data_IF_239378486747
#
_entry.id   IF_239378486747
#
_cell.length_a   1.000
_cell.length_b   1.000
_cell.length_c   1.000
_cell.angle_alpha   90.00
_cell.angle_beta   90.00
_cell.angle_gamma   90.00
#
_symmetry.space_group_name_H-M   'P 1'
#
loop_
_entity.id
_entity.type
_entity.pdbx_description
1 polymer ?
#
# COMPACT_ATOMS: atom_id res chain seq x y z
N UNK A 1 19.08 -9.54 7.95
CA UNK A 1 19.02 -9.07 9.28
C UNK A 1 17.71 -8.11 9.62
N UNK A 2 17.87 -6.92 8.84
CA UNK A 2 16.83 -6.37 8.70
C UNK A 2 14.96 -6.78 8.56
N UNK A 3 15.07 -7.47 7.81
CA UNK A 3 13.72 -8.33 6.95
C UNK A 3 13.02 -9.12 7.87
N UNK A 4 14.11 -9.70 8.75
CA UNK A 4 13.31 -10.65 9.78
C UNK A 4 12.78 -9.81 11.30
N UNK A 5 13.34 -8.46 11.32
CA UNK A 5 13.00 -7.91 12.40
C UNK A 5 11.62 -7.06 11.97
N UNK A 6 11.76 -6.55 10.75
CA UNK A 6 10.49 -6.19 10.35
C UNK A 6 9.06 -6.92 10.55
N UNK A 7 9.32 -8.41 10.22
CA UNK A 7 8.23 -9.39 10.18
C UNK A 7 7.88 -9.93 11.56
N UNK A 8 9.09 -9.65 12.24
CA UNK A 8 8.75 -10.13 13.71
C UNK A 8 7.84 -9.07 14.46
N UNK A 9 8.09 -7.80 14.52
CA UNK A 9 7.59 -6.64 14.78
C UNK A 9 6.06 -6.48 14.49
N UNK A 10 6.34 -6.86 13.10
CA UNK A 10 4.76 -6.74 12.86
C UNK A 10 3.55 -7.74 13.01
N UNK A 11 4.00 -9.21 13.57
CA UNK A 11 3.62 -10.37 14.06
C UNK A 11 3.06 -9.80 15.25
N UNK A 12 4.15 -9.31 16.11
CA UNK A 12 3.75 -8.85 17.20
C UNK A 12 2.83 -8.33 17.44
N UNK A 13 3.03 -7.02 16.15
CA UNK A 13 1.69 -6.07 16.29
C UNK A 13 0.43 -6.54 16.44
N UNK A 14 0.44 -7.25 15.26
CA UNK A 14 -0.73 -8.13 14.52
C UNK A 14 -1.34 -9.27 15.93
N UNK A 15 -0.82 -9.52 16.66
CA UNK A 15 -1.25 -10.15 17.77
C UNK A 15 -2.25 -9.38 18.70
N UNK A 16 -0.68 -8.37 19.44
CA UNK A 16 -1.35 -7.54 20.26
C UNK A 16 -2.71 -7.02 19.43
N UNK A 17 -3.30 -6.55 18.48
CA UNK A 17 -4.73 -5.96 17.45
C UNK A 17 -5.88 -6.97 18.07
N UNK A 18 -4.80 -8.14 17.80
CA UNK A 18 -6.06 -9.13 18.12
C UNK A 18 -6.85 -9.44 19.51
N UNK A 19 -5.91 -8.94 20.42
CA UNK A 19 -5.88 -9.12 21.68
C UNK A 19 -6.71 -7.62 22.11
N UNK A 20 -6.72 -6.48 21.76
CA UNK A 20 -7.54 -5.52 22.10
C UNK A 20 -7.89 -4.25 21.34
N UNK A 21 -8.45 -4.73 19.71
CA UNK A 21 -8.66 -4.43 18.87
C UNK A 21 -8.25 -2.78 18.77
N UNK A 22 -9.52 -2.21 18.80
CA UNK A 22 -10.37 -0.76 18.94
C UNK A 22 -9.43 0.02 20.07
N UNK A 23 -8.56 -0.25 20.72
CA UNK A 23 -7.24 0.68 22.04
C UNK A 23 -6.14 0.31 21.28
N UNK A 24 -5.61 -0.59 20.88
CA UNK A 24 -4.61 -0.85 19.91
C UNK A 24 -4.33 -0.08 18.38
N UNK A 25 -5.38 0.31 18.03
CA UNK A 25 -5.60 0.56 16.95
C UNK A 25 -6.07 2.43 16.56
N UNK A 26 -6.37 2.91 18.01
CA UNK A 26 -6.73 4.31 18.38
C UNK A 26 -5.37 4.92 18.95
N UNK A 27 -4.70 4.13 19.52
CA UNK A 27 -2.98 4.26 19.78
C UNK A 27 -2.19 4.52 18.48
N UNK A 28 -2.10 3.41 17.62
CA UNK A 28 -1.53 3.33 16.54
C UNK A 28 -2.23 4.84 15.56
N UNK A 29 -3.29 4.54 15.44
CA UNK A 29 -3.80 6.49 14.79
C UNK A 29 -3.80 7.25 15.14
N UNK A 30 -2.89 7.49 16.07
CA UNK A 30 -2.94 9.00 17.01
C UNK A 30 -0.98 8.59 17.16
N UNK A 31 -0.57 7.30 17.03
CA UNK A 31 1.11 7.56 17.02
C UNK A 31 1.54 8.26 15.24
N UNK A 32 0.99 6.99 14.53
CA UNK A 32 1.07 7.92 12.81
C UNK A 32 0.67 9.10 12.73
N UNK A 33 -0.80 9.58 12.83
CA UNK A 33 -0.98 10.67 12.86
C UNK A 33 0.20 12.10 13.53
N UNK A 34 0.63 11.91 14.36
CA UNK A 34 2.01 12.49 15.38
C UNK A 34 2.77 12.58 14.37
N UNK A 35 3.15 11.38 14.02
CA UNK A 35 4.48 11.19 13.44
C UNK A 35 4.24 12.00 11.84
N UNK A 36 3.23 11.54 10.89
CA UNK A 36 3.05 12.35 10.11
C UNK A 36 3.41 13.77 9.99
N UNK A 37 2.56 14.34 11.22
CA UNK A 37 2.37 15.67 11.06
C UNK A 37 3.75 16.27 11.31
N UNK A 38 4.67 15.63 12.53
CA UNK A 38 5.54 15.79 12.94
C UNK A 38 6.81 16.36 12.13
N UNK A 39 6.82 14.91 11.35
CA UNK A 39 7.73 14.66 9.94
C UNK A 39 7.82 15.81 8.86
N UNK A 40 6.56 16.17 8.59
CA UNK A 40 6.26 17.25 7.54
C UNK A 40 6.24 18.34 8.19
N UNK A 41 6.03 18.80 9.36
CA UNK A 41 6.79 20.27 9.98
C UNK A 41 8.30 20.52 9.55
N UNK A 42 8.68 19.18 9.80
CA UNK A 42 10.48 19.47 10.76
C UNK A 42 10.86 19.63 8.86
N UNK A 43 10.07 18.75 8.03
CA UNK A 43 10.72 18.72 6.71
C UNK A 43 10.81 19.73 6.18
N UNK A 44 9.41 20.97 6.13
CA UNK A 44 8.84 22.42 5.94
C UNK A 44 10.22 22.96 6.50
N UNK A 45 10.19 22.93 8.17
CA UNK A 45 11.11 23.88 9.02
C UNK A 45 13.11 23.69 8.50
N UNK A 46 13.27 22.54 7.67
CA UNK A 46 14.52 22.24 7.75
C UNK A 46 14.75 22.70 5.88
N UNK A 47 14.12 22.61 5.15
CA UNK A 47 14.06 22.75 3.81
C UNK A 47 14.50 21.72 3.12
N UNK A 48 14.09 20.47 3.63
CA UNK A 48 14.47 18.88 3.48
C UNK A 48 13.23 18.27 2.45
N UNK A 49 12.46 19.31 1.91
CA UNK A 49 11.02 18.54 1.14
C UNK A 49 11.95 18.56 -0.21
N UNK A 50 11.73 17.21 -0.50
CA UNK A 50 12.39 16.78 -1.94
C UNK A 50 10.91 16.94 -2.77
N UNK A 51 11.56 17.26 -3.48
CA UNK A 51 10.25 17.64 -4.55
C UNK A 51 10.82 16.68 -5.66
N UNK A 52 10.41 15.71 -6.09
CA UNK A 52 10.54 14.60 -6.99
C UNK A 52 9.78 14.90 -8.27
N UNK A 53 10.59 15.12 -9.35
CA UNK A 53 10.15 15.58 -11.14
C UNK A 53 10.05 14.19 -11.68
N UNK A 54 9.05 13.89 -11.95
CA UNK A 54 9.01 12.70 -13.13
C UNK A 54 9.07 12.93 -14.64
N UNK A 55 9.70 12.40 -15.12
CA UNK A 55 10.05 12.72 -16.59
C UNK A 55 8.28 13.37 -17.57
N UNK A 56 7.58 13.45 -16.98
CA UNK A 56 6.49 13.94 -16.98
C UNK A 56 6.19 15.73 -16.82
N UNK A 57 6.90 16.37 -15.99
CA UNK A 57 7.19 17.31 -15.50
C UNK A 57 6.06 17.64 -14.06
N UNK A 58 5.27 16.30 -13.67
CA UNK A 58 4.69 16.19 -12.10
C UNK A 58 5.59 16.50 -10.79
N UNK A 59 5.57 17.43 -9.97
CA UNK A 59 6.23 17.69 -8.85
C UNK A 59 5.24 16.85 -7.66
N UNK A 60 6.04 16.01 -7.05
CA UNK A 60 5.92 15.43 -6.35
C UNK A 60 6.85 15.44 -5.03
N UNK A 61 5.63 15.49 -3.70
CA UNK A 61 5.96 15.59 -2.34
C UNK A 61 6.69 14.30 -1.53
N UNK A 62 7.08 14.65 -0.65
CA UNK A 62 7.85 13.35 0.12
C UNK A 62 7.81 13.39 1.42
N UNK A 63 7.27 14.61 1.82
CA UNK A 63 6.60 15.29 3.25
C UNK A 63 7.53 14.80 4.11
N UNK A 64 8.72 15.16 4.00
CA UNK A 64 9.63 14.99 4.93
C UNK A 64 10.03 12.82 5.00
N UNK A 65 9.80 12.22 4.28
CA UNK A 65 9.84 10.72 4.01
C UNK A 65 11.31 10.61 2.58
N UNK A 66 11.74 9.29 3.28
CA UNK A 66 12.82 8.99 1.98
C UNK A 66 12.12 8.89 0.66
N UNK A 67 10.66 8.73 0.49
CA UNK A 67 10.04 8.51 -0.80
C UNK A 67 8.75 9.05 -0.73
N UNK A 68 8.43 10.13 -1.39
CA UNK A 68 6.68 10.09 -2.15
C UNK A 68 5.73 9.25 -1.38
N UNK A 69 5.86 7.97 -2.36
CA UNK A 69 5.14 6.67 -1.73
C UNK A 69 5.07 6.06 -0.48
N UNK A 70 6.27 6.32 0.24
CA UNK A 70 6.53 6.20 1.94
C UNK A 70 4.83 6.76 2.15
N UNK A 71 5.21 8.21 2.16
CA UNK A 71 4.26 9.11 2.88
C UNK A 71 2.82 8.72 2.40
N UNK A 72 2.59 8.18 0.90
CA UNK A 72 0.75 8.10 0.22
C UNK A 72 0.45 6.55 1.09
N UNK A 73 1.47 5.92 1.44
CA UNK A 73 1.11 4.76 2.33
C UNK A 73 0.71 5.08 4.00
N UNK A 74 1.58 5.57 4.63
CA UNK A 74 1.22 6.00 5.88
C UNK A 74 -0.13 6.99 6.13
N UNK A 75 -0.18 8.02 4.72
CA UNK A 75 -1.50 8.57 4.87
C UNK A 75 -2.67 7.10 4.36
N UNK A 76 -2.51 6.41 3.63
CA UNK A 76 -3.58 5.37 3.20
C UNK A 76 -3.79 4.80 4.74
N UNK A 77 -2.16 4.08 5.40
CA UNK A 77 -2.83 3.59 6.61
C UNK A 77 -3.69 4.19 8.14
N UNK A 78 -3.50 5.58 7.86
CA UNK A 78 -3.99 6.56 8.46
C UNK A 78 -5.39 6.55 8.51
N UNK A 79 -6.05 6.60 7.23
CA UNK A 79 -7.32 6.63 6.33
C UNK A 79 -8.10 5.19 7.17
N UNK A 80 -7.57 4.26 6.62
CA UNK A 80 -7.98 2.52 7.46
C UNK A 80 -8.30 2.46 8.52
N UNK A 81 -7.23 2.88 9.15
CA UNK A 81 -7.56 2.98 10.77
C UNK A 81 -8.71 4.03 11.37
N UNK A 82 -8.71 4.89 10.64
CA UNK A 82 -9.71 6.02 10.92
C UNK A 82 -11.16 5.47 10.57
N UNK A 83 -10.95 4.71 8.86
CA UNK A 83 -12.05 3.88 8.59
C UNK A 83 -12.70 2.98 9.65
N UNK A 84 -11.87 2.03 10.20
CA UNK A 84 -12.17 1.30 11.32
C UNK A 84 -12.70 1.91 12.43
N UNK A 85 -11.74 2.93 12.98
CA UNK A 85 -12.54 3.54 14.22
C UNK A 85 -13.94 4.10 14.26
N UNK A 86 -14.26 4.69 13.29
CA UNK A 86 -15.53 5.56 12.51
C UNK A 86 -16.14 4.46 11.69
N UNK A 87 -16.17 2.95 12.36
CA UNK A 87 -17.07 2.43 11.15
C UNK A 87 -18.90 2.54 11.09
N UNK A 88 -19.34 2.30 12.34
CA UNK A 88 -20.23 2.71 12.60
C UNK A 88 -20.90 4.07 12.88
N UNK A 89 -20.42 5.18 12.49
CA UNK A 89 -20.59 6.14 12.11
C UNK A 89 -20.44 6.96 10.77
N UNK A 90 -20.29 5.81 10.05
CA UNK A 90 -19.86 6.52 8.18
C UNK A 90 -21.48 6.44 7.64
N UNK A 91 -21.53 7.95 7.39
CA UNK A 91 -22.57 8.68 6.27
C UNK A 91 -22.13 8.48 5.10
N UNK A 92 -23.36 8.26 3.88
CA UNK A 92 -22.91 8.21 2.49
C UNK A 92 -21.85 9.74 2.32
N UNK A 93 -22.21 10.49 2.73
CA UNK A 93 -21.17 12.02 2.54
C UNK A 93 -19.39 11.64 3.00
N UNK A 94 -19.51 10.71 3.64
CA UNK A 94 -17.71 10.57 4.10
C UNK A 94 -17.38 9.52 3.14
N UNK A 95 -17.92 8.93 2.40
CA UNK A 95 -17.18 8.28 1.20
C UNK A 95 -16.82 9.17 0.07
N UNK A 96 -17.43 10.07 -0.26
CA UNK A 96 -17.44 11.58 -1.10
C UNK A 96 -15.98 11.49 -0.61
N UNK A 97 -15.99 12.07 0.68
CA UNK A 97 -14.63 12.85 1.53
C UNK A 97 -13.51 11.81 1.17
N UNK A 98 -13.57 10.94 1.94
CA UNK A 98 -12.76 10.00 1.46
C UNK A 98 -12.26 9.53 0.03
N UNK A 99 -13.08 9.69 -0.81
CA UNK A 99 -12.77 10.10 -2.42
C UNK A 99 -11.51 10.88 -2.67
N UNK A 100 -11.92 12.05 -1.94
CA UNK A 100 -11.47 13.30 -2.08
C UNK A 100 -9.94 13.32 -1.46
N UNK A 101 -9.97 12.77 -0.21
CA UNK A 101 -8.88 12.89 0.18
C UNK A 101 -7.33 11.76 -0.43
N UNK A 102 -8.28 10.33 -1.24
CA UNK A 102 -7.14 9.65 -1.81
C UNK A 102 -6.80 10.75 -3.22
N UNK A 103 -7.99 11.14 -3.92
CA UNK A 103 -7.19 11.77 -4.88
C UNK A 103 -6.29 13.07 -4.84
N UNK A 104 -6.18 13.73 -3.37
CA UNK A 104 -5.53 14.85 -3.13
C UNK A 104 -3.93 13.95 -2.45
N UNK A 105 -4.06 13.21 -2.23
CA UNK A 105 -2.91 11.89 -1.53
C UNK A 105 -2.02 11.74 -3.03
N UNK A 106 -2.91 11.20 -4.19
CA UNK A 106 -2.23 11.31 -5.23
C UNK A 106 -1.82 12.43 -5.99
N UNK A 107 -2.35 13.40 -6.05
CA UNK A 107 -2.19 14.36 -6.48
C UNK A 107 -0.79 15.18 -5.81
N UNK A 108 -0.85 15.02 -4.69
CA UNK A 108 0.31 15.67 -3.80
C UNK A 108 1.66 14.12 -4.30
N UNK A 109 1.71 12.83 -3.96
CA UNK A 109 2.47 11.64 -3.84
C UNK A 109 2.91 11.45 -5.39
N UNK A 110 2.14 11.54 -6.47
CA UNK A 110 2.08 10.52 -7.62
C UNK A 110 1.76 9.21 -7.22
N UNK A 111 1.23 8.58 -6.06
CA UNK A 111 1.62 7.57 -5.66
C UNK A 111 -0.09 6.73 -6.27
N UNK A 112 -0.28 6.45 -7.62
CA UNK A 112 -1.06 5.44 -8.30
C UNK A 112 -1.65 4.61 -7.68
N UNK A 113 -0.64 3.78 -7.40
CA UNK A 113 -1.11 2.59 -6.71
C UNK A 113 -2.28 2.40 -5.36
N UNK A 114 -2.02 3.26 -4.52
CA UNK A 114 -2.52 3.94 -3.32
C UNK A 114 -3.89 4.75 -3.65
N UNK A 115 -3.94 5.11 -4.56
CA UNK A 115 -5.19 5.88 -5.35
C UNK A 115 -6.61 4.42 -5.58
N UNK A 116 -5.92 3.75 -6.19
CA UNK A 116 -6.42 2.60 -6.59
C UNK A 116 -6.79 1.89 -5.41
N UNK A 117 -5.68 1.34 -4.75
CA UNK A 117 -6.44 0.68 -3.42
C UNK A 117 -7.33 1.36 -2.33
N UNK A 118 -6.99 2.58 -2.37
CA UNK A 118 -7.91 3.48 -1.68
C UNK A 118 -9.73 3.77 -2.58
N UNK A 119 -9.47 3.75 -3.39
CA UNK A 119 -11.05 3.62 -3.93
C UNK A 119 -11.54 2.57 -3.89
N UNK A 120 -10.74 1.23 -3.99
CA UNK A 120 -11.77 0.06 -3.94
C UNK A 120 -11.82 0.00 -2.67
N UNK A 121 -11.02 0.27 -1.37
CA UNK A 121 -11.11 -0.13 -0.10
C UNK A 121 -12.32 0.54 0.30
N UNK A 122 -13.01 2.02 0.19
CA UNK A 122 -13.85 2.76 0.08
C UNK A 122 -15.04 2.08 -0.24
N UNK A 123 -14.90 1.45 -1.41
CA UNK A 123 -16.14 0.52 -2.49
C UNK A 123 -16.77 -0.35 -1.38
N UNK A 124 -15.42 -1.31 -1.14
CA UNK A 124 -15.62 -2.36 0.09
C UNK A 124 -16.54 -2.36 1.11
N UNK A 125 -15.78 -1.07 1.82
CA UNK A 125 -16.56 -0.89 2.89
C UNK A 125 -17.50 -0.22 3.16
N UNK A 126 -18.32 0.48 1.61
CA UNK A 126 -19.44 1.04 1.31
C UNK A 126 -20.46 -0.43 0.90
N UNK A 127 -20.23 -1.10 0.32
CA UNK A 127 -20.96 -2.33 0.19
C UNK A 127 -20.90 -3.29 1.61
N UNK A 128 -20.01 -3.45 2.47
CA UNK A 128 -19.47 -4.05 4.01
C UNK A 128 -20.51 -3.69 4.45
N UNK A 129 -21.58 -2.67 4.38
CA UNK A 129 -22.57 -1.95 5.27
C UNK A 129 -23.98 -2.21 4.87
N UNK A 130 -24.00 -3.06 3.80
CA UNK A 130 -25.22 -3.46 3.41
C UNK A 130 -25.84 -4.45 4.78
N UNK A 131 -27.31 -4.38 4.61
CA UNK A 131 -27.46 -5.45 5.35
C UNK A 131 -27.81 -6.74 5.08
N UNK A 132 -27.79 -7.12 3.61
CA UNK A 132 -27.70 -8.23 3.20
C UNK A 132 -26.79 -9.32 3.27
N UNK A 133 -27.64 -10.23 4.12
CA UNK A 133 -26.28 -11.30 4.68
C UNK A 133 -25.00 -12.03 3.58
N UNK A 134 -25.65 -12.21 2.42
CA UNK A 134 -25.07 -12.92 1.41
C UNK A 134 -23.85 -12.27 1.02
N UNK A 135 -24.06 -11.06 0.58
CA UNK A 135 -23.12 -9.60 -0.03
C UNK A 135 -22.06 -9.99 1.58
N UNK A 136 -22.35 -9.77 2.81
CA UNK A 136 -21.25 -9.67 3.20
C UNK A 136 -20.71 -11.34 3.61
N UNK A 137 -21.24 -12.63 3.55
CA UNK A 137 -20.68 -13.75 3.42
C UNK A 137 -19.75 -13.82 2.28
N UNK A 138 -20.05 -13.33 1.10
CA UNK A 138 -19.69 -13.40 0.06
C UNK A 138 -18.19 -12.21 0.29
N UNK A 139 -18.11 -11.37 0.77
CA UNK A 139 -17.26 -10.62 1.40
C UNK A 139 -16.04 -10.82 1.59
N UNK A 140 -16.71 -12.06 2.60
CA UNK A 140 -15.60 -12.42 3.65
C UNK A 140 -14.89 -13.33 2.98
N UNK A 141 -15.47 -14.20 2.32
CA UNK A 141 -15.12 -15.23 1.52
C UNK A 141 -14.06 -14.54 0.04
N UNK A 142 -14.37 -13.74 -0.35
CA UNK A 142 -13.37 -12.78 -0.97
C UNK A 142 -12.19 -12.82 -0.46
N UNK A 143 -12.16 -11.70 0.23
CA UNK A 143 -11.27 -10.98 1.44
C UNK A 143 -10.41 -12.25 2.10
N UNK A 144 -10.80 -13.56 2.18
CA UNK A 144 -9.84 -14.72 2.32
C UNK A 144 -8.87 -15.04 1.88
N UNK A 145 -9.68 -14.80 0.18
CA UNK A 145 -9.04 -15.62 -0.58
C UNK A 145 -8.41 -14.35 -1.85
N UNK A 146 -8.27 -13.57 -1.65
CA UNK A 146 -8.25 -12.64 -2.83
C UNK A 146 -6.75 -12.75 -3.09
N UNK A 147 -5.73 -12.60 -1.54
CA UNK A 147 -4.39 -12.12 -1.49
C UNK A 147 -3.82 -13.49 -1.62
N UNK A 148 -4.09 -14.90 -1.07
CA UNK A 148 -3.44 -16.45 -1.84
C UNK A 148 -3.66 -15.78 -3.43
N UNK A 149 -4.28 -15.98 -3.88
CA UNK A 149 -4.82 -15.76 -5.49
C UNK A 149 -3.83 -14.80 -6.50
N UNK A 150 -3.87 -13.87 -5.74
CA UNK A 150 -3.37 -12.51 -6.49
C UNK A 150 -1.96 -12.77 -6.05
N UNK A 151 -1.67 -13.58 -5.51
CA UNK A 151 0.12 -13.61 -4.85
C UNK A 151 0.35 -14.87 -5.90
N UNK A 152 -0.54 -15.73 -6.08
CA UNK A 152 -0.58 -17.16 -7.59
C UNK A 152 -0.11 -16.85 -8.69
N UNK A 153 -0.90 -15.46 -8.94
CA UNK A 153 -1.58 -15.09 -10.04
C UNK A 153 -0.02 -14.21 -10.59
N UNK A 154 0.18 -13.53 -9.41
CA UNK A 154 1.40 -12.64 -9.38
C UNK A 154 2.47 -13.42 -9.81
N UNK A 155 2.79 -14.98 -9.28
CA UNK A 155 4.20 -15.42 -9.04
C UNK A 155 4.00 -15.99 -10.49
N UNK A 156 2.63 -16.81 -11.07
CA UNK A 156 2.45 -17.25 -12.26
C UNK A 156 3.00 -16.13 -13.36
N UNK A 157 2.59 -15.16 -13.25
CA UNK A 157 3.23 -13.99 -14.81
C UNK A 157 4.29 -13.41 -14.64
N UNK A 158 5.45 -13.62 -13.17
CA UNK A 158 6.16 -13.06 -13.20
C UNK A 158 7.63 -14.53 -13.65
N UNK A 159 6.91 -15.60 -13.22
CA UNK A 159 8.06 -16.48 -14.01
C UNK A 159 7.89 -16.96 -15.17
N UNK A 160 6.58 -16.51 -16.24
CA UNK A 160 6.16 -16.90 -17.62
C UNK A 160 6.27 -15.10 -18.55
N UNK A 161 7.26 -14.03 -17.59
CA UNK A 161 6.83 -13.14 -18.30
C UNK A 161 7.83 -12.63 -19.49
N UNK A 162 8.39 -13.47 -19.85
CA UNK A 162 9.58 -13.47 -21.17
C UNK A 162 8.41 -14.19 -22.60
N UNK A 163 7.47 -15.52 -22.31
CA UNK A 163 6.88 -15.92 -23.05
C UNK A 163 5.25 -15.37 -22.87
N UNK A 164 5.20 -14.15 -22.02
CA UNK A 164 4.22 -13.62 -22.14
C UNK A 164 3.22 -12.68 -23.22
N UNK A 165 2.23 -12.77 -23.81
CA UNK A 165 1.41 -11.81 -24.47
C UNK A 165 1.38 -10.44 -24.54
N UNK A 166 0.74 -9.68 -25.05
CA UNK A 166 1.04 -8.05 -24.90
C UNK A 166 -0.09 -7.78 -23.98
N UNK A 167 -0.94 -8.31 -23.47
CA UNK A 167 -1.57 -8.19 -22.17
C UNK A 167 -0.65 -7.99 -21.41
N UNK A 168 0.14 -9.10 -21.20
CA UNK A 168 0.49 -8.96 -19.25
C UNK A 168 1.76 -7.34 -19.81
N UNK A 169 2.23 -7.47 -20.64
CA UNK A 169 2.83 -6.04 -21.10
C UNK A 169 2.19 -5.18 -20.79
N UNK A 170 1.00 -4.44 -20.81
CA UNK A 170 -0.07 -3.62 -20.62
C UNK A 170 0.29 -3.51 -19.02
N UNK A 171 0.01 -4.32 -18.48
CA UNK A 171 -0.13 -4.52 -17.51
C UNK A 171 0.93 -3.96 -16.54
N UNK A 172 2.19 -4.52 -16.56
CA UNK A 172 3.30 -4.68 -16.55
C UNK A 172 3.71 -2.96 -16.71
N UNK A 173 3.29 -2.53 -17.70
CA UNK A 173 3.63 -1.07 -17.96
C UNK A 173 2.64 -0.10 -16.86
N UNK A 174 1.38 -0.70 -16.69
CA UNK A 174 0.44 -0.34 -15.80
C UNK A 174 0.92 -0.19 -14.53
N UNK A 175 1.80 -1.43 -14.00
CA UNK A 175 2.50 -1.26 -12.71
C UNK A 175 3.40 -1.48 -12.60
N UNK A 176 4.08 -0.52 -13.04
CA UNK A 176 5.64 0.47 -13.52
C UNK A 176 6.50 -0.61 -13.50
N UNK A 177 6.55 -1.52 -14.15
CA UNK A 177 7.87 -2.83 -14.71
C UNK A 177 7.69 -3.34 -13.58
N UNK A 178 7.05 -4.01 -12.71
CA UNK A 178 7.31 -4.54 -11.47
C UNK A 178 7.08 -6.41 -12.06
N UNK A 179 6.47 -6.37 -12.75
CA UNK A 179 6.28 -7.90 -13.18
C UNK A 179 7.74 -8.19 -13.95
N UNK A 180 8.52 -7.46 -14.80
CA UNK A 180 9.71 -7.14 -15.36
C UNK A 180 11.07 -7.63 -13.90
N UNK A 181 10.60 -6.56 -13.27
CA UNK A 181 11.36 -6.84 -12.52
C UNK A 181 11.33 -7.60 -11.46
N UNK A 182 10.49 -8.44 -11.16
CA UNK A 182 10.23 -9.72 -10.87
C UNK A 182 10.69 -10.53 -11.50
N UNK A 183 10.62 -10.35 -13.19
CA UNK A 183 10.74 -11.88 -13.35
C UNK A 183 12.42 -12.32 -13.97
N UNK A 184 13.28 -10.68 -13.94
CA UNK A 184 15.07 -10.00 -13.18
C UNK A 184 15.44 -11.03 -12.45
N UNK A 185 14.71 -10.64 -11.18
CA UNK A 185 15.17 -11.16 -9.75
C UNK A 185 14.85 -12.81 -9.95
N UNK A 186 13.93 -13.75 -10.50
CA UNK A 186 13.62 -14.95 -10.78
C UNK A 186 14.29 -15.52 -11.58
N UNK A 187 14.68 -15.30 -12.35
CA UNK A 187 15.78 -15.39 -13.41
C UNK A 187 17.62 -15.39 -12.80
N UNK A 188 17.81 -14.32 -11.79
CA UNK A 188 18.95 -14.29 -11.18
C UNK A 188 19.42 -15.08 -10.05
N UNK A 189 18.24 -15.39 -9.25
CA UNK A 189 18.18 -15.46 -7.87
C UNK A 189 17.22 -17.11 -7.39
N UNK A 190 16.24 -17.24 -8.32
CA UNK A 190 15.67 -18.69 -8.38
C UNK A 190 14.38 -18.02 -6.95
N UNK A 191 13.96 -19.75 -7.32
CA UNK A 191 12.56 -19.12 -5.95
C UNK A 191 13.24 -19.82 -4.66
N UNK A 192 12.91 -19.44 -3.49
CA UNK A 192 13.28 -19.74 -2.10
C UNK A 192 12.15 -20.25 -1.37
N UNK A 193 12.29 -20.89 -0.66
CA UNK A 193 10.65 -20.84 0.25
C UNK A 193 10.79 -20.02 1.72
N UNK A 194 12.36 -19.88 1.95
CA UNK A 194 12.50 -18.91 3.02
C UNK A 194 13.52 -17.73 2.82
N UNK A 195 13.17 -17.04 1.63
CA UNK A 195 14.04 -16.41 0.81
C UNK A 195 15.52 -16.27 0.87
N UNK A 196 16.03 -15.68 -0.07
CA UNK A 196 17.58 -15.31 0.27
C UNK A 196 18.39 -13.90 0.65
N UNK A 197 19.57 -13.90 0.60
CA UNK A 197 20.36 -12.60 0.68
C UNK A 197 20.76 -11.84 -0.95
N UNK A 198 19.84 -11.15 -1.53
CA UNK A 198 19.63 -10.93 -2.57
C UNK A 198 20.47 -8.93 -2.61
N UNK A 199 21.85 -9.32 -3.64
CA UNK A 199 22.98 -8.39 -3.43
C UNK A 199 21.78 -7.00 -4.31
N UNK A 200 21.94 -6.49 -3.01
CA UNK A 200 21.35 -4.07 -4.01
C UNK A 200 22.38 -3.66 -5.20
N UNK A 201 22.29 -4.73 -6.66
CA UNK A 201 22.87 -3.90 -7.54
C UNK A 201 22.61 -2.88 -7.92
N UNK A 202 23.47 -1.69 -7.99
CA UNK A 202 22.99 -0.22 -8.10
C UNK A 202 22.43 -0.45 -9.80
N UNK A 203 22.46 -1.22 -10.32
CA UNK A 203 22.04 -0.99 -11.68
C UNK A 203 20.31 -0.77 -11.96
N UNK A 204 20.19 -0.76 -11.16
CA UNK A 204 18.21 -0.42 -11.48
C UNK A 204 17.41 0.66 -10.42
N UNK A 205 18.03 1.75 -9.89
CA UNK A 205 17.55 2.55 -9.48
C UNK A 205 17.01 2.58 -7.95
N UNK A 206 17.02 1.27 -7.09
CA UNK A 206 16.75 1.00 -5.87
C UNK A 206 17.87 1.60 -5.21
N UNK A 207 17.98 2.49 -4.77
CA UNK A 207 18.94 2.91 -3.50
C UNK A 207 17.91 2.52 -2.17
#
# INVERSE_FOLDING_TARGET
YYVGNVMLFTTILTILAMYNENRTILFLYKYEVTAFVVLSVLSLVTGNVKRYVDEGMSLYFNFGFSHPNVAAAMLFNIMIMWIWLSYNELKPQIYLKLGIFSFVVYFFTGARTILIVGLITIFLVMISKSEKKWINEGLAFVSGWIVPVLSLAFWYTTVNYQSSGSIIKIIDTFMTGRLKLGAYAYEHYGFTLFGQVVEKGTRFGYD
#
